data_IF_481494300421
#
_entry.id   IF_481494300421
#
_cell.length_a   1.000
_cell.length_b   1.000
_cell.length_c   1.000
_cell.angle_alpha   90.00
_cell.angle_beta   90.00
_cell.angle_gamma   90.00
#
_symmetry.space_group_name_H-M   'P 1'
#
loop_
_entity.id
_entity.type
_entity.pdbx_description
1 polymer ?
#
# COMPACT_ATOMS: atom_id res chain seq x y z
N UNK A 1 -28.23 -7.02 -16.13
CA UNK A 1 -28.34 -6.67 -15.07
C UNK A 1 -26.78 -6.72 -14.07
N UNK A 2 -26.62 -5.78 -13.96
CA UNK A 2 -25.38 -5.39 -12.75
C UNK A 2 -25.27 -6.36 -11.92
N UNK A 3 -24.64 -7.32 -10.87
CA UNK A 3 -25.09 -7.64 -9.87
C UNK A 3 -24.57 -6.74 -9.12
N UNK A 4 -24.92 -6.30 -7.75
CA UNK A 4 -24.40 -5.24 -7.15
C UNK A 4 -23.50 -6.49 -5.88
N UNK A 5 -22.17 -6.00 -6.74
CA UNK A 5 -21.51 -6.79 -5.54
C UNK A 5 -20.99 -5.86 -3.83
N UNK A 6 -21.14 -7.12 -2.82
CA UNK A 6 -20.91 -6.15 -1.38
C UNK A 6 -19.19 -5.74 -1.44
N UNK A 7 -19.17 -4.72 -0.73
CA UNK A 7 -18.23 -3.86 -0.33
C UNK A 7 -17.98 -3.86 0.62
N UNK A 8 -16.16 -3.78 0.89
CA UNK A 8 -15.71 -3.95 2.53
C UNK A 8 -15.13 -3.05 2.76
N UNK A 9 -15.61 -2.28 3.94
CA UNK A 9 -14.55 -0.84 4.22
C UNK A 9 -13.03 -1.66 4.92
N UNK A 10 -11.99 -1.52 4.56
CA UNK A 10 -11.04 -1.49 4.87
C UNK A 10 -10.11 -0.28 5.56
N UNK A 11 -9.20 -0.42 5.92
CA UNK A 11 -8.56 0.22 6.52
C UNK A 11 -6.62 -0.07 5.95
N UNK A 12 -5.97 0.57 5.74
CA UNK A 12 -4.81 0.55 4.56
C UNK A 12 -3.60 1.33 5.47
N UNK A 13 -2.71 0.75 6.21
CA UNK A 13 -1.61 1.66 7.06
C UNK A 13 -0.52 1.49 6.59
N UNK A 14 0.16 2.33 6.29
CA UNK A 14 1.76 2.38 5.53
C UNK A 14 2.48 3.14 6.96
N UNK A 15 3.79 2.17 6.87
CA UNK A 15 4.59 2.46 7.82
C UNK A 15 6.21 2.79 6.55
N UNK A 16 6.62 4.37 6.47
CA UNK A 16 7.79 4.28 6.24
C UNK A 16 9.02 3.88 6.96
N UNK A 17 10.14 3.55 6.94
CA UNK A 17 11.33 3.34 7.30
C UNK A 17 11.50 3.85 8.12
N UNK A 18 11.93 3.99 9.57
CA UNK A 18 13.31 5.20 10.14
C UNK A 18 14.53 5.64 9.88
N UNK A 19 14.83 5.47 8.51
CA UNK A 19 16.46 5.38 7.97
C UNK A 19 16.32 7.01 7.28
N UNK A 20 17.73 7.23 7.61
CA UNK A 20 17.77 8.76 6.50
C UNK A 20 17.63 8.50 4.80
N UNK A 21 16.76 9.27 4.19
CA UNK A 21 16.12 9.58 2.77
C UNK A 21 14.82 8.43 2.52
N UNK A 22 14.21 7.90 3.95
CA UNK A 22 13.58 7.04 3.73
C UNK A 22 11.79 7.57 3.02
N UNK A 23 11.87 8.80 3.37
CA UNK A 23 10.74 9.11 2.88
C UNK A 23 10.11 9.85 1.10
N UNK A 24 9.58 9.58 0.87
CA UNK A 24 8.84 10.23 -0.88
C UNK A 24 7.36 11.32 -0.88
N UNK A 25 7.84 12.07 -1.68
CA UNK A 25 6.70 12.56 -2.41
C UNK A 25 6.27 12.28 -3.35
N UNK A 26 6.33 11.19 -4.18
CA UNK A 26 5.86 10.12 -5.44
C UNK A 26 4.09 10.01 -4.82
N UNK A 27 3.48 9.47 -6.10
CA UNK A 27 1.88 9.72 -5.43
C UNK A 27 2.34 7.87 -5.48
N UNK A 28 1.81 7.15 -4.38
CA UNK A 28 1.98 5.90 -4.18
C UNK A 28 0.31 5.14 -4.25
N UNK A 29 0.44 4.06 -4.54
CA UNK A 29 -0.72 3.32 -4.56
C UNK A 29 -0.11 1.60 -4.36
N UNK A 30 -1.72 1.18 -3.89
CA UNK A 30 -1.75 -0.53 -3.73
C UNK A 30 -2.55 -1.34 -4.29
N UNK A 31 -2.61 -2.52 -4.82
CA UNK A 31 -3.91 -3.11 -5.55
C UNK A 31 -3.56 -4.48 -4.34
N UNK A 32 -4.54 -5.30 -3.80
CA UNK A 32 -4.79 -6.31 -3.17
C UNK A 32 -5.13 -7.18 -4.52
N UNK A 33 -5.01 -8.62 -3.97
CA UNK A 33 -4.95 -10.04 -5.25
C UNK A 33 -5.38 -10.74 -4.29
N UNK A 34 -6.71 -11.34 -4.38
CA UNK A 34 -7.20 -12.10 -3.62
C UNK A 34 -7.75 -13.64 -4.74
N UNK A 35 -8.52 -14.64 -4.35
CA UNK A 35 -8.74 -15.90 -4.57
C UNK A 35 -10.13 -15.55 -5.61
N UNK A 36 -10.91 -14.59 -5.53
CA UNK A 36 -12.07 -13.70 -6.56
C UNK A 36 -11.48 -12.99 -7.11
N UNK A 37 -10.39 -12.52 -7.33
CA UNK A 37 -9.93 -10.69 -7.68
C UNK A 37 -8.83 -10.26 -7.41
N UNK A 38 -9.08 -8.99 -7.62
CA UNK A 38 -7.85 -7.66 -6.92
C UNK A 38 -8.86 -6.86 -6.96
N UNK A 39 -8.51 -5.67 -6.44
CA UNK A 39 -9.27 -4.33 -6.04
C UNK A 39 -9.00 -3.23 -7.34
N UNK A 40 -8.18 -3.93 -7.96
CA UNK A 40 -7.72 -2.88 -8.68
C UNK A 40 -6.93 -1.76 -7.78
N UNK A 41 -5.97 -1.05 -8.82
CA UNK A 41 -4.75 0.46 -8.23
C UNK A 41 -5.82 1.58 -7.53
N UNK A 42 -5.16 1.13 -5.97
CA UNK A 42 -6.05 2.35 -5.00
C UNK A 42 -4.55 3.71 -5.09
N UNK A 43 -5.09 4.52 -5.02
CA UNK A 43 -4.50 5.49 -4.78
C UNK A 43 -4.63 6.21 -3.04
N UNK A 44 -3.02 5.86 -2.63
CA UNK A 44 -2.86 6.42 -1.45
C UNK A 44 -3.25 7.94 -1.46
N UNK A 45 -3.81 9.18 -1.31
CA UNK A 45 -3.99 9.98 -1.52
C UNK A 45 -4.39 11.15 -0.44
N UNK A 46 -4.74 10.44 -0.01
CA UNK A 46 -5.47 11.40 1.27
C UNK A 46 -5.36 10.91 2.62
N UNK A 47 -4.04 10.74 3.31
CA UNK A 47 -3.89 9.85 4.97
C UNK A 47 -5.05 10.54 5.47
N UNK A 48 -5.61 9.83 6.76
CA UNK A 48 -6.47 10.42 7.63
C UNK A 48 -5.55 11.22 8.63
N UNK A 49 -4.30 11.65 9.00
CA UNK A 49 -3.53 12.00 9.97
C UNK A 49 -2.31 12.43 9.52
N UNK A 50 -1.77 12.68 8.18
CA UNK A 50 -1.35 13.80 7.34
C UNK A 50 -1.18 13.83 6.37
N UNK A 51 -0.98 15.19 6.43
CA UNK A 51 -1.53 16.35 4.95
C UNK A 51 0.07 16.03 4.11
N UNK A 52 1.16 15.46 4.92
CA UNK A 52 2.29 15.39 4.17
C UNK A 52 2.49 13.76 4.85
N UNK A 53 2.58 13.03 3.24
CA UNK A 53 2.50 11.74 3.54
C UNK A 53 4.08 10.67 3.41
N UNK A 54 3.98 9.37 3.93
CA UNK A 54 5.18 8.65 3.21
C UNK A 54 6.38 9.16 4.24
N UNK A 55 6.20 10.09 5.07
CA UNK A 55 7.74 11.40 5.78
C UNK A 55 8.64 9.71 6.66
N UNK A 56 9.50 9.88 6.45
CA UNK A 56 10.75 8.93 7.43
C UNK A 56 9.96 8.51 8.91
N UNK A 57 10.01 7.68 9.44
CA UNK A 57 9.44 7.23 10.49
C UNK A 57 7.94 7.98 10.85
N UNK A 58 7.30 7.87 9.98
CA UNK A 58 5.77 7.89 9.93
C UNK A 58 4.89 6.71 9.19
N UNK A 59 3.76 6.87 10.14
CA UNK A 59 2.35 5.43 9.76
C UNK A 59 1.45 6.64 9.10
N UNK A 60 1.06 6.25 7.84
CA UNK A 60 -0.05 6.90 7.27
C UNK A 60 -1.28 5.79 6.96
N UNK A 61 -2.65 6.40 7.31
CA UNK A 61 -3.47 5.55 7.34
C UNK A 61 -4.45 6.16 6.17
N UNK A 62 -5.15 4.98 5.25
CA UNK A 62 -6.21 5.52 4.06
C UNK A 62 -7.48 4.52 4.57
N UNK A 63 -8.57 5.34 3.61
CA UNK A 63 -9.60 4.12 3.88
C UNK A 63 -9.87 3.94 2.66
N UNK A 64 -10.76 2.76 2.34
CA UNK A 64 -11.44 2.28 0.91
C UNK A 64 -12.49 1.47 1.41
N UNK A 65 -13.36 1.62 0.48
CA UNK A 65 -14.04 0.39 0.39
C UNK A 65 -14.15 0.07 -1.03
N UNK A 66 -13.81 -2.01 -1.07
CA UNK A 66 -13.11 -2.53 -2.19
C UNK A 66 -14.42 -3.60 -2.06
N UNK A 67 -14.37 -3.97 -3.59
CA UNK A 67 -15.54 -5.75 -3.57
C UNK A 67 -14.56 -6.40 -2.78
N UNK A 68 -15.73 -7.12 -2.42
CA UNK A 68 -15.38 -9.05 -1.80
C UNK A 68 -14.13 -9.29 -3.10
N UNK A 69 -13.03 -9.61 -2.67
CA UNK A 69 -12.15 -10.65 -3.53
C UNK A 69 -11.23 -11.38 -2.77
N UNK A 70 -12.32 -12.44 -1.93
CA UNK A 70 -11.95 -13.45 -1.48
C UNK A 70 -10.98 -13.58 -0.55
N UNK A 71 -10.05 -14.25 -0.12
CA UNK A 71 -9.14 -14.28 0.55
C UNK A 71 -7.68 -14.02 -0.32
N UNK A 72 -7.21 -12.89 0.68
CA UNK A 72 -6.00 -12.06 0.30
C UNK A 72 -5.23 -12.92 0.01
N UNK A 73 -4.27 -13.35 -1.14
CA UNK A 73 -2.87 -13.51 -1.39
C UNK A 73 -1.48 -13.11 -1.39
N UNK A 74 -1.65 -11.95 -1.59
CA UNK A 74 -1.44 -10.86 -2.20
C UNK A 74 -1.41 -9.40 -2.47
N UNK A 75 -0.45 -8.69 -2.03
CA UNK A 75 -0.31 -7.02 -2.09
C UNK A 75 0.62 -6.78 -2.81
N UNK A 76 0.10 -5.75 -4.10
CA UNK A 76 1.24 -4.59 -4.56
C UNK A 76 1.40 -3.45 -4.39
N UNK A 77 2.39 -2.94 -3.70
CA UNK A 77 2.80 -1.61 -3.76
C UNK A 77 3.73 -0.95 -4.76
N UNK A 78 2.99 0.43 -5.19
CA UNK A 78 3.95 1.25 -6.49
C UNK A 78 4.08 2.67 -5.63
N UNK A 79 4.87 2.77 -6.96
CA UNK A 79 4.80 4.76 -6.66
C UNK A 79 4.83 5.33 -8.35
N UNK A 80 4.70 6.14 -8.71
CA UNK A 80 5.18 6.92 -10.09
C UNK A 80 6.26 7.53 -10.19
N UNK A 81 6.98 7.56 -9.54
CA UNK A 81 8.88 8.00 -9.10
C UNK A 81 8.37 9.72 -9.42
N UNK A 82 6.96 10.22 -9.23
CA UNK A 82 7.10 11.82 -9.53
C UNK A 82 7.71 12.37 -8.29
N UNK A 83 7.79 13.98 -8.01
CA UNK A 83 8.62 14.28 -7.23
C UNK A 83 9.99 14.50 -7.05
N UNK A 84 10.55 15.38 -6.33
CA UNK A 84 12.02 15.68 -5.73
C UNK A 84 11.92 14.16 -5.08
N UNK A 85 13.12 13.18 -4.80
CA UNK A 85 13.15 12.38 -3.21
C UNK A 85 12.01 11.35 -3.96
N UNK A 86 12.28 10.50 -4.84
CA UNK A 86 11.23 9.59 -5.40
C UNK A 86 11.67 7.88 -4.71
N UNK A 87 12.80 8.24 -4.18
CA UNK A 87 13.12 7.10 -3.20
C UNK A 87 12.39 6.37 -2.47
N UNK A 88 12.03 5.59 -1.62
CA UNK A 88 10.76 5.25 -1.05
C UNK A 88 11.59 3.83 0.01
N UNK A 89 11.52 3.85 1.12
CA UNK A 89 11.96 2.54 1.87
C UNK A 89 10.58 2.39 3.17
N UNK A 90 9.83 1.27 2.26
CA UNK A 90 9.49 0.84 3.43
C UNK A 90 9.30 -0.12 3.96
N UNK A 91 8.76 0.34 5.55
CA UNK A 91 8.81 -0.83 6.77
C UNK A 91 8.39 -2.15 6.13
N UNK A 92 6.68 -1.61 6.68
CA UNK A 92 5.45 -2.80 6.47
C UNK A 92 4.22 -2.01 6.18
N UNK A 93 3.13 -3.01 5.57
CA UNK A 93 1.95 -2.19 5.38
C UNK A 93 0.65 -3.43 5.98
N UNK A 94 -0.13 -2.77 6.86
CA UNK A 94 -1.25 -3.44 6.70
C UNK A 94 -2.32 -3.28 6.56
N UNK A 95 -3.20 -4.41 6.32
CA UNK A 95 -4.64 -4.17 5.93
C UNK A 95 -6.03 -4.31 6.84
N UNK A 96 -6.38 -3.11 7.54
CA UNK A 96 -7.24 -3.94 8.77
C UNK A 96 -8.54 -4.33 8.10
N UNK A 97 -9.46 -5.02 7.64
CA UNK A 97 -10.60 -5.55 7.67
C UNK A 97 -11.54 -5.43 9.30
N UNK A 98 -12.65 -5.35 8.89
CA UNK A 98 -13.73 -5.33 9.74
C UNK A 98 -13.57 -6.57 10.74
N UNK A 99 -13.53 -7.66 10.18
CA UNK A 99 -13.03 -8.97 11.41
C UNK A 99 -11.65 -9.63 11.23
N UNK A 100 -10.56 -8.78 10.69
CA UNK A 100 -9.18 -9.15 10.29
C UNK A 100 -7.47 -7.88 10.48
N UNK A 101 -6.70 -8.56 10.71
CA UNK A 101 -5.88 -7.64 9.76
C UNK A 101 -4.32 -8.57 9.63
N UNK A 102 -4.11 -7.97 8.31
CA UNK A 102 -3.31 -8.28 7.43
C UNK A 102 -2.01 -7.91 7.26
N UNK A 103 -0.81 -8.35 7.96
CA UNK A 103 0.50 -7.58 8.13
C UNK A 103 1.92 -8.28 7.04
N UNK A 104 2.13 -7.66 6.15
CA UNK A 104 2.80 -7.24 4.84
C UNK A 104 4.31 -6.73 5.49
N UNK A 105 5.36 -7.64 5.45
CA UNK A 105 6.52 -7.36 5.78
C UNK A 105 7.39 -6.89 4.13
N UNK A 106 7.74 -5.89 4.18
CA UNK A 106 8.20 -5.32 3.10
C UNK A 106 9.69 -4.58 2.77
N UNK A 107 10.50 -4.02 4.00
CA UNK A 107 11.30 -4.08 4.47
C UNK A 107 12.77 -3.53 3.19
N UNK A 108 11.93 -2.93 2.21
CA UNK A 108 12.37 -2.74 1.21
C UNK A 108 12.51 -1.32 0.79
N UNK A 109 13.93 -0.95 -0.36
CA UNK A 109 13.71 0.28 -0.57
C UNK A 109 13.24 0.42 -2.71
N UNK A 110 12.51 1.11 -2.72
CA UNK A 110 11.94 1.19 -4.18
C UNK A 110 12.68 2.48 -4.20
N UNK A 111 13.38 2.81 -5.40
CA UNK A 111 14.17 3.79 -5.87
C UNK A 111 14.05 3.24 -7.31
N UNK A 112 15.03 4.65 -8.43
CA UNK A 112 15.81 4.55 -10.03
C UNK A 112 16.77 4.52 -9.73
N UNK A 113 17.70 3.61 -10.06
CA UNK A 113 18.85 2.72 -10.17
C UNK A 113 18.71 1.73 -10.76
N UNK A 114 19.80 0.35 -10.26
CA UNK A 114 20.61 -0.70 -11.41
C UNK A 114 19.27 -1.91 -11.57
N UNK A 115 18.56 -1.55 -10.77
CA UNK A 115 17.50 -2.53 -10.60
C UNK A 115 16.11 -1.55 -10.18
N UNK A 116 15.57 -0.92 -10.97
CA UNK A 116 14.49 0.22 -11.37
C UNK A 116 12.84 -0.36 -10.31
N UNK A 117 12.90 -0.54 -9.18
CA UNK A 117 11.77 -0.99 -8.52
C UNK A 117 10.66 -0.49 -8.01
N UNK A 118 9.91 0.34 -8.76
CA UNK A 118 9.06 1.30 -8.29
C UNK A 118 7.33 0.26 -8.21
N UNK A 119 7.45 -0.38 -7.78
CA UNK A 119 6.98 -1.99 -7.71
C UNK A 119 6.88 -3.53 -6.72
N UNK A 120 6.59 -3.52 -5.54
CA UNK A 120 6.94 -4.44 -5.36
C UNK A 120 5.78 -5.77 -5.14
N UNK A 121 5.72 -6.49 -5.26
CA UNK A 121 4.74 -7.68 -4.87
C UNK A 121 4.71 -8.38 -4.07
N UNK A 122 3.98 -8.71 -2.91
CA UNK A 122 4.75 -9.31 -1.62
C UNK A 122 3.22 -9.92 -1.27
N UNK A 123 3.72 -11.52 -1.61
CA UNK A 123 2.93 -12.60 -0.67
C UNK A 123 2.26 -12.54 0.54
N UNK A 124 1.13 -12.43 1.30
CA UNK A 124 1.11 -12.80 2.33
C UNK A 124 1.21 -14.47 2.73
N UNK A 125 2.29 -13.86 4.49
CA UNK A 125 3.09 -15.42 4.59
C UNK A 125 2.03 -15.83 5.56
N UNK A 126 0.85 -15.49 6.69
CA UNK A 126 0.45 -16.07 7.32
C UNK A 126 0.79 -15.40 8.76
#
# INVERSE_FOLDING_TARGET
MAEERETIKIQVIVRTKDTDCAGTDANVFVTLIGEEGETGKMELKTSENHLNKFERGKIDIFHFEIENIGTVTDMIIEHDNKGLGSSWCVDYVEIHFPDKALHFDVDRWMEKGRVDTTQLKIAYSG
#
